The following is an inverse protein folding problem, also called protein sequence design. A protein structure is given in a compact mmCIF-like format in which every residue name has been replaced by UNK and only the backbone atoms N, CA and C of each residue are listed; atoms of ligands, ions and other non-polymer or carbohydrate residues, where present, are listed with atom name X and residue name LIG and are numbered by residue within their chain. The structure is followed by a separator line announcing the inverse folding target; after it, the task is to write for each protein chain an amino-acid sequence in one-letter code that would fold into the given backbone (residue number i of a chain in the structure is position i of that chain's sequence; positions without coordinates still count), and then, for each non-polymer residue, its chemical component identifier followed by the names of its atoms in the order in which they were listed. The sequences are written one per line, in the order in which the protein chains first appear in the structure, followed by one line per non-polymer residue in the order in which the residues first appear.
data_IF_189333392760
#
_entry.id   IF_189333392760
#
_cell.length_a   1.000
_cell.length_b   1.000
_cell.length_c   1.000
_cell.angle_alpha   90.00
_cell.angle_beta   90.00
_cell.angle_gamma   90.00
#
_symmetry.space_group_name_H-M   'P 1'
#
loop_
_entity.id
_entity.type
_entity.pdbx_description
1 polymer ?
#
# COMPACT_ATOMS: atom_id res chain seq x y z
N UNK A 1 -7.60 -8.34 16.70
CA UNK A 1 -7.63 -8.62 14.72
C UNK A 1 -8.63 -7.71 14.28
N UNK A 2 -8.05 -6.62 13.33
CA UNK A 2 -9.02 -5.70 12.96
C UNK A 2 -9.85 -6.44 11.64
N UNK A 3 -11.06 -6.74 11.24
CA UNK A 3 -11.19 -7.36 10.65
C UNK A 3 -11.20 -6.47 9.01
N UNK A 4 -10.47 -7.34 7.78
CA UNK A 4 -10.87 -6.73 6.77
C UNK A 4 -12.30 -6.56 6.03
N UNK A 5 -12.05 -5.23 6.17
CA UNK A 5 -13.57 -4.71 5.69
C UNK A 5 -13.63 -4.67 3.78
N UNK A 6 -14.07 -5.24 3.57
CA UNK A 6 -14.57 -4.92 1.61
C UNK A 6 -15.34 -3.90 2.07
N UNK A 7 -14.96 -2.68 1.58
CA UNK A 7 -15.37 -1.71 0.76
C UNK A 7 -16.87 -1.72 -0.24
N UNK A 8 -17.77 -1.28 0.17
CA UNK A 8 -19.14 -1.20 -0.45
C UNK A 8 -18.75 -0.70 -2.00
N UNK A 9 -18.06 0.07 -2.87
CA UNK A 9 -17.66 0.34 -4.14
C UNK A 9 -16.94 -1.08 -4.38
N UNK A 10 -16.35 -2.10 -4.01
CA UNK A 10 -15.68 -3.52 -4.38
C UNK A 10 -16.55 -4.08 -4.48
N UNK A 11 -17.71 -4.22 -3.53
CA UNK A 11 -18.58 -5.43 -3.36
C UNK A 11 -19.39 -5.10 -4.86
N UNK A 12 -19.96 -4.34 -5.31
CA UNK A 12 -20.57 -3.51 -6.31
C UNK A 12 -19.98 -3.90 -7.78
N UNK A 13 -18.34 -4.28 -7.68
CA UNK A 13 -17.64 -4.67 -9.46
C UNK A 13 -17.80 -5.97 -9.48
N UNK A 14 -17.94 -6.97 -8.33
CA UNK A 14 -18.41 -8.40 -8.56
C UNK A 14 -17.27 -8.81 -8.15
N UNK A 15 -17.15 -10.51 -8.60
CA UNK A 15 -16.17 -10.91 -7.87
C UNK A 15 -14.68 -10.79 -8.08
N UNK A 16 -14.13 -10.39 -7.11
CA UNK A 16 -12.91 -10.05 -7.29
C UNK A 16 -11.88 -11.11 -8.01
N UNK A 17 -10.81 -11.34 -8.92
CA UNK A 17 -10.09 -11.85 -9.97
C UNK A 17 -9.43 -12.64 -8.89
N UNK A 18 -9.26 -13.97 -8.74
CA UNK A 18 -8.58 -14.93 -8.08
C UNK A 18 -6.86 -14.62 -7.92
N UNK A 19 -6.45 -14.04 -9.59
CA UNK A 19 -5.17 -13.25 -9.57
C UNK A 19 -4.85 -11.85 -8.64
N UNK A 20 -5.66 -10.93 -8.69
CA UNK A 20 -6.04 -10.11 -7.48
C UNK A 20 -5.63 -10.58 -6.14
N UNK A 21 -6.28 -11.36 -5.70
CA UNK A 21 -6.21 -11.67 -4.26
C UNK A 21 -5.14 -12.55 -3.71
N UNK A 22 -4.86 -13.34 -5.01
CA UNK A 22 -3.42 -14.63 -4.99
C UNK A 22 -2.11 -13.15 -4.90
N UNK A 23 -2.25 -12.10 -5.81
CA UNK A 23 -1.41 -10.90 -5.72
C UNK A 23 -0.79 -10.27 -4.12
N UNK A 24 -1.92 -10.14 -4.21
CA UNK A 24 -2.31 -8.91 -2.62
C UNK A 24 -1.87 -10.06 -1.78
N UNK A 25 -2.42 -11.50 -1.40
CA UNK A 25 -1.93 -12.29 0.04
C UNK A 25 -0.41 -12.62 -0.29
N UNK A 26 0.30 -12.64 -1.63
CA UNK A 26 1.43 -13.17 -1.88
C UNK A 26 2.64 -13.03 -1.58
N UNK A 27 3.81 -13.69 -1.57
CA UNK A 27 5.05 -13.33 -0.91
C UNK A 27 5.48 -11.80 -1.42
N UNK A 28 4.77 -12.00 -2.73
CA UNK A 28 5.92 -10.42 -3.39
C UNK A 28 5.53 -9.29 -2.49
N UNK A 29 4.02 -9.03 -2.45
CA UNK A 29 3.70 -8.34 -1.37
C UNK A 29 3.65 -7.78 0.21
N UNK A 30 3.78 -9.11 0.44
CA UNK A 30 4.26 -9.13 1.78
C UNK A 30 6.01 -8.91 1.98
N UNK A 31 6.70 -9.45 1.08
CA UNK A 31 8.18 -9.36 1.35
C UNK A 31 8.27 -7.23 0.55
N UNK A 32 7.35 -6.77 -0.20
CA UNK A 32 7.59 -5.83 -0.19
C UNK A 32 6.92 -4.34 0.69
N UNK A 33 5.81 -5.24 1.59
CA UNK A 33 5.62 -4.27 2.38
C UNK A 33 6.98 -4.53 3.87
N UNK A 34 6.83 -5.60 4.31
CA UNK A 34 8.46 -5.34 5.03
C UNK A 34 9.59 -4.67 4.70
N UNK A 35 10.06 -4.72 3.53
CA UNK A 35 11.51 -3.63 2.87
C UNK A 35 10.75 -2.33 3.16
N UNK A 36 9.43 -1.80 3.02
CA UNK A 36 8.96 -0.47 2.80
C UNK A 36 8.48 0.16 4.59
N UNK A 37 8.20 -0.53 5.15
CA UNK A 37 7.05 0.14 6.43
C UNK A 37 8.42 -1.02 7.61
N UNK A 38 10.02 -1.66 6.99
CA UNK A 38 10.32 -2.30 8.33
C UNK A 38 9.41 -3.69 9.07
N UNK A 39 10.00 -4.53 9.73
CA UNK A 39 9.08 -5.53 10.20
C UNK A 39 9.62 -6.04 11.82
N UNK A 40 9.06 -5.26 12.88
CA UNK A 40 9.68 -5.62 13.95
C UNK A 40 8.62 -6.66 15.01
N UNK A 41 9.29 -7.74 15.06
CA UNK A 41 8.84 -8.72 15.79
C UNK A 41 8.42 -8.69 17.33
N UNK A 42 8.13 -7.45 18.10
CA UNK A 42 7.37 -7.32 18.85
C UNK A 42 6.93 -6.18 18.95
N UNK A 43 6.08 -5.88 19.85
CA UNK A 43 5.10 -5.04 20.30
C UNK A 43 5.89 -3.81 20.69
N UNK A 44 6.12 -2.46 20.38
CA UNK A 44 7.04 -1.12 21.04
C UNK A 44 5.82 0.17 21.24
N UNK A 45 6.28 0.60 21.65
CA UNK A 45 5.52 1.88 22.01
C UNK A 45 6.19 3.00 21.24
N UNK A 46 5.01 3.20 20.03
CA UNK A 46 5.63 4.16 19.23
C UNK A 46 5.56 5.54 19.35
N UNK A 47 6.85 6.37 19.55
CA UNK A 47 6.31 8.11 19.57
C UNK A 47 6.04 8.82 18.76
N UNK A 48 6.25 8.27 17.21
CA UNK A 48 5.94 8.93 16.30
C UNK A 48 4.50 8.91 16.57
N UNK A 49 3.78 7.78 17.19
CA UNK A 49 2.48 7.42 16.92
C UNK A 49 1.83 8.21 18.16
N UNK A 50 2.40 8.81 19.17
CA UNK A 50 2.16 9.04 20.53
C UNK A 50 2.03 8.22 21.74
N UNK A 51 3.10 7.29 21.42
CA UNK A 51 2.81 5.97 22.62
C UNK A 51 1.96 4.55 21.80
N UNK A 52 1.22 4.63 20.95
CA UNK A 52 0.72 3.82 20.40
C UNK A 52 1.25 2.29 20.38
N UNK A 53 0.87 1.01 20.84
CA UNK A 53 1.78 -0.12 20.62
C UNK A 53 1.47 -0.80 19.15
N UNK A 54 2.75 -0.76 18.46
CA UNK A 54 3.01 -0.61 17.63
C UNK A 54 3.77 -1.80 16.71
N UNK A 55 3.88 -2.83 15.95
CA UNK A 55 4.40 -4.31 15.63
C UNK A 55 4.28 -4.89 14.06
N UNK A 56 5.14 -5.64 13.83
CA UNK A 56 5.40 -6.26 12.51
C UNK A 56 5.32 -4.72 10.96
N UNK A 57 4.84 -4.69 10.30
CA UNK A 57 5.00 -4.04 9.00
C UNK A 57 4.24 -3.02 9.61
N UNK A 58 4.46 -1.89 10.90
CA UNK A 58 3.76 -0.89 11.34
C UNK A 58 1.92 -1.19 11.74
N UNK A 59 1.63 -2.07 12.40
CA UNK A 59 0.59 -2.85 12.61
C UNK A 59 0.14 -1.89 14.29
N UNK A 60 -0.69 -1.07 14.26
CA UNK A 60 -1.33 -0.69 15.52
C UNK A 60 -2.55 -1.29 16.12
N UNK A 61 -2.09 -1.55 17.22
CA UNK A 61 -3.45 -1.99 17.96
C UNK A 61 -3.08 -1.33 19.58
N UNK A 62 -4.61 -1.04 19.52
CA UNK A 62 -4.16 -0.06 22.03
C UNK A 62 -4.78 -1.64 22.50
N UNK A 63 -5.06 -2.68 22.40
CA UNK A 63 -5.26 -3.68 23.37
C UNK A 63 -3.66 -4.53 23.29
N UNK A 64 -2.93 -4.23 22.25
CA UNK A 64 -1.51 -5.19 22.54
C UNK A 64 -0.85 -4.94 23.51
N UNK A 65 0.11 -5.68 24.03
CA UNK A 65 0.90 -5.57 25.78
C UNK A 65 2.59 -4.91 24.73
N UNK A 66 2.67 -4.02 25.31
CA UNK A 66 4.21 -3.57 24.61
C UNK A 66 5.04 -4.89 25.26
N UNK A 67 5.96 -5.16 24.70
CA UNK A 67 7.20 -6.49 24.98
C UNK A 67 6.78 -7.48 24.46
N UNK A 68 5.28 -7.74 24.23
CA UNK A 68 5.47 -9.07 23.77
C UNK A 68 5.67 -9.65 21.91
N UNK A 69 6.33 -10.10 21.90
CA UNK A 69 7.13 -10.78 20.66
C UNK A 69 6.11 -11.89 20.04
N UNK A 70 6.53 -11.53 18.62
CA UNK A 70 5.60 -12.33 17.65
C UNK A 70 6.62 -13.35 16.57
N UNK A 71 6.29 -14.04 15.78
CA UNK A 71 6.88 -14.80 15.31
C UNK A 71 6.89 -14.03 13.60
N UNK A 72 7.54 -14.49 13.04
CA UNK A 72 7.75 -14.33 11.84
C UNK A 72 6.19 -14.29 10.96
N UNK A 73 6.14 -15.63 11.56
CA UNK A 73 4.68 -15.81 10.68
C UNK A 73 3.31 -15.32 11.27
N UNK A 74 3.53 -15.07 12.20
CA UNK A 74 2.56 -14.12 13.05
C UNK A 74 2.12 -12.77 12.09
N UNK A 75 3.58 -12.33 12.10
CA UNK A 75 4.17 -11.01 11.48
C UNK A 75 3.05 -10.95 10.19
N UNK A 76 3.44 -12.07 9.17
CA UNK A 76 3.04 -12.18 7.82
C UNK A 76 1.58 -12.23 8.13
N UNK A 77 0.57 -12.69 9.25
CA UNK A 77 -1.11 -12.71 8.96
C UNK A 77 -1.27 -11.22 9.13
N UNK A 78 -0.54 -10.38 10.26
CA UNK A 78 -0.41 -9.54 10.49
C UNK A 78 -1.02 -8.08 9.26
N UNK A 79 0.43 -8.49 8.75
CA UNK A 79 0.89 -7.89 7.22
C UNK A 79 -0.05 -7.84 6.00
N UNK A 80 -0.18 -9.48 5.86
CA UNK A 80 -1.49 -9.70 4.91
C UNK A 80 -2.78 -8.88 4.72
N UNK A 81 -3.23 -8.64 6.28
CA UNK A 81 -4.17 -8.29 6.76
C UNK A 81 -4.14 -6.55 6.31
N UNK A 82 -3.05 -5.91 6.45
CA UNK A 82 -3.04 -4.66 6.38
C UNK A 82 -2.62 -4.64 4.82
N UNK A 83 -2.32 -5.34 3.72
CA UNK A 83 -2.44 -5.42 2.09
C UNK A 83 -4.01 -5.54 1.53
N UNK A 84 -4.41 -6.31 2.09
CA UNK A 84 -5.65 -6.80 1.99
C UNK A 84 -6.65 -5.47 2.41
N UNK A 85 -6.58 -4.71 3.57
CA UNK A 85 -7.34 -3.95 3.71
C UNK A 85 -7.28 -2.61 2.84
N UNK A 86 -5.74 -2.08 2.36
CA UNK A 86 -5.85 -1.30 1.19
C UNK A 86 -5.85 -1.67 0.33
N UNK A 87 -5.15 -2.63 -0.08
CA UNK A 87 -5.38 -3.40 -1.56
C UNK A 87 -7.12 -3.63 -1.89
N UNK A 88 -7.91 -3.85 -1.01
CA UNK A 88 -9.65 -3.68 -1.25
C UNK A 88 -9.88 -2.00 -2.03
N UNK A 89 -9.08 -1.02 -1.15
CA UNK A 89 -9.74 0.25 -1.17
C UNK A 89 -8.92 0.68 -2.58
N UNK A 90 -7.96 0.25 -3.31
CA UNK A 90 -7.11 0.29 -4.38
C UNK A 90 -8.40 -0.20 -5.52
N UNK A 91 -8.53 -1.69 -5.43
CA UNK A 91 -9.44 -2.50 -6.10
C UNK A 91 -11.36 -1.34 -6.11
N UNK A 92 -11.57 -1.01 -5.50
CA UNK A 92 -12.49 -0.43 -5.04
C UNK A 92 -12.90 1.01 -6.31
N UNK A 93 -11.42 1.76 -6.15
CA UNK A 93 -11.30 2.66 -6.89
C UNK A 93 -10.76 2.81 -8.47
N UNK A 94 -9.98 1.57 -8.51
CA UNK A 94 -9.29 1.15 -9.56
C UNK A 94 -10.07 0.60 -10.59
N UNK A 95 -10.44 1.07 -12.02
CA UNK A 95 -11.01 0.22 -13.32
C UNK A 95 -9.77 -1.26 -13.51
N UNK A 96 -10.61 -2.81 -13.32
CA UNK A 96 -9.54 -3.54 -13.09
C UNK A 96 -9.21 -3.59 -14.62
N UNK A 97 -9.72 -3.31 -15.18
CA UNK A 97 -9.17 -3.47 -16.71
C UNK A 97 -8.05 -3.12 -17.21
N UNK A 98 -7.46 -1.90 -16.49
CA UNK A 98 -5.99 -1.51 -16.15
C UNK A 98 -5.32 -1.51 -15.03
N UNK A 99 -5.52 -3.02 -14.32
CA UNK A 99 -4.55 -3.64 -13.37
C UNK A 99 -4.35 -4.65 -14.12
N UNK A 100 -2.79 -5.20 -13.60
CA UNK A 100 -2.12 -6.22 -13.33
C UNK A 100 -1.95 -6.62 -11.98
N UNK A 101 -1.43 -7.76 -11.86
CA UNK A 101 -1.27 -8.34 -10.40
C UNK A 101 -0.31 -7.65 -9.95
N UNK A 102 0.73 -7.47 -10.38
CA UNK A 102 1.75 -6.28 -10.07
C UNK A 102 1.98 -4.91 -10.04
N UNK A 103 0.70 -4.26 -10.69
CA UNK A 103 0.61 -3.17 -10.62
C UNK A 103 -0.69 -2.40 -9.62
N UNK A 104 -1.50 -3.81 -8.99
CA UNK A 104 -2.15 -3.82 -7.90
C UNK A 104 -1.43 -3.66 -6.39
N UNK A 105 -0.13 -4.38 -6.90
CA UNK A 105 0.41 -4.56 -5.58
C UNK A 105 1.50 -3.00 -5.66
N UNK A 106 1.61 -2.41 -6.32
CA UNK A 106 2.56 -1.43 -6.57
C UNK A 106 1.59 0.16 -6.22
N UNK A 107 -0.09 0.19 -6.33
CA UNK A 107 -0.74 1.12 -6.01
C UNK A 107 -1.36 0.55 -4.78
N UNK A 108 -1.08 -0.47 -4.32
CA UNK A 108 -1.10 -0.83 -2.90
C UNK A 108 -0.30 -0.58 -1.66
N UNK A 109 0.75 -0.56 -2.09
CA UNK A 109 2.07 -0.15 -1.03
C UNK A 109 2.00 1.40 -1.28
N UNK A 110 1.58 1.83 -2.78
CA UNK A 110 1.41 3.83 -2.17
C UNK A 110 0.42 4.09 -1.62
N UNK A 111 -0.97 3.24 -1.60
CA UNK A 111 -1.75 4.02 -0.68
C UNK A 111 -1.69 3.53 0.91
N UNK A 112 -0.56 2.16 1.53
CA UNK A 112 -0.21 1.95 2.43
C UNK A 112 0.46 3.34 3.12
N UNK A 113 1.07 3.96 2.36
CA UNK A 113 1.83 5.46 2.73
C UNK A 113 1.48 6.52 2.46
N UNK A 114 0.92 6.82 1.41
CA UNK A 114 0.19 7.90 1.15
C UNK A 114 -1.51 8.58 1.81
N UNK A 115 -2.05 6.68 2.60
CA UNK A 115 -3.75 6.56 3.05
C UNK A 115 -4.35 6.46 1.37
N UNK A 116 -5.30 5.69 2.07
CA UNK A 116 -6.19 5.41 1.14
C UNK A 116 -7.20 6.23 0.25
N UNK A 117 -7.68 7.72 0.71
CA UNK A 117 -8.17 8.41 -0.31
C UNK A 117 -6.71 9.04 -0.80
N UNK A 118 -5.88 9.45 0.35
CA UNK A 118 -4.85 10.18 -0.86
C UNK A 118 -4.15 9.82 -2.32
N UNK A 119 -4.60 7.86 -2.22
CA UNK A 119 -3.82 7.44 -3.09
C UNK A 119 -5.61 7.15 -3.97
N UNK A 120 -6.14 6.47 -3.88
CA UNK A 120 -7.72 6.86 -4.70
C UNK A 120 -8.23 8.21 -5.34
N UNK A 121 -8.04 9.47 -4.95
CA UNK A 121 -8.12 10.81 -4.73
C UNK A 121 -6.54 11.53 -5.69
N UNK A 122 -5.62 10.47 -5.92
CA UNK A 122 -4.15 10.95 -6.64
C UNK A 122 -4.66 11.14 -8.41
N UNK A 123 -3.91 12.23 -8.41
CA UNK A 123 -3.92 12.54 -10.27
C UNK A 123 -3.17 11.10 -11.14
N UNK A 124 -2.86 10.36 -10.34
CA UNK A 124 -1.88 8.63 -10.73
C UNK A 124 -3.26 7.86 -11.18
N UNK A 125 -4.44 7.45 -9.67
CA UNK A 125 -5.37 6.61 -10.36
C UNK A 125 -6.46 7.14 -11.25
N UNK A 126 -6.66 8.60 -11.32
CA UNK A 126 -7.42 8.76 -12.21
C UNK A 126 -6.91 9.17 -13.59
N UNK A 127 -5.74 8.91 -14.04
CA UNK A 127 -4.99 9.05 -15.05
C UNK A 127 -5.29 7.38 -15.52
N UNK A 128 -5.03 6.26 -14.63
CA UNK A 128 -4.79 5.04 -15.11
C UNK A 128 -6.66 4.65 -15.42
N UNK A 129 -7.25 5.01 -14.70
CA UNK A 129 -9.03 4.69 -14.73
C UNK A 129 -9.46 5.63 -16.15
N UNK A 130 -8.60 6.60 -16.65
CA UNK A 130 -9.07 7.20 -18.26
C UNK A 130 -8.46 6.24 -19.11
N UNK A 131 -7.40 5.56 -18.75
CA UNK A 131 -6.96 4.28 -19.94
C UNK A 131 -5.36 4.64 -19.91
N UNK A 132 -4.71 5.69 -19.58
CA UNK A 132 -3.24 6.87 -19.39
C UNK A 132 -2.71 6.13 -18.69
N UNK A 133 -2.85 4.50 -18.68
CA UNK A 133 -1.68 4.19 -17.60
C UNK A 133 -0.56 4.25 -17.28
N UNK A 134 0.29 3.99 -18.34
CA UNK A 134 1.85 4.70 -18.44
C UNK A 134 1.55 6.15 -17.47
N UNK A 135 1.34 7.36 -18.22
CA UNK A 135 1.23 8.37 -17.57
C UNK A 135 0.98 8.71 -15.89
N UNK A 136 -0.10 7.61 -15.52
CA UNK A 136 -0.56 7.49 -14.18
C UNK A 136 0.45 6.93 -13.58
N UNK A 137 1.06 5.87 -13.51
CA UNK A 137 2.18 4.81 -12.94
C UNK A 137 3.45 6.27 -13.03
N UNK A 138 3.72 6.82 -13.88
CA UNK A 138 4.81 8.11 -13.59
C UNK A 138 4.30 8.98 -12.83
N UNK A 139 3.39 9.07 -12.68
CA UNK A 139 2.56 10.30 -11.59
C UNK A 139 2.86 9.70 -10.23
N UNK A 140 3.31 8.14 -10.27
CA UNK A 140 3.39 8.14 -8.56
C UNK A 140 4.70 8.68 -8.18
N UNK A 141 6.15 8.55 -9.06
CA UNK A 141 7.40 9.38 -9.22
C UNK A 141 7.61 10.78 -9.30
N UNK A 142 6.81 11.08 -9.90
CA UNK A 142 7.16 12.25 -10.81
C UNK A 142 6.08 13.12 -11.33
N UNK A 143 5.90 14.40 -10.98
CA UNK A 143 4.80 14.98 -11.35
C UNK A 143 5.35 15.54 -12.90
N UNK A 144 4.28 16.15 -13.86
CA UNK A 144 4.38 16.47 -15.03
C UNK A 144 5.73 17.27 -15.78
N UNK A 145 5.96 18.49 -14.70
CA UNK A 145 7.12 18.78 -14.84
C UNK A 145 8.82 18.36 -14.47
N UNK A 146 8.41 17.17 -14.18
CA UNK A 146 9.78 16.47 -13.79
C UNK A 146 10.42 16.06 -12.07
N UNK A 147 10.02 17.13 -11.76
CA UNK A 147 9.99 17.42 -10.35
C UNK A 147 9.45 15.77 -9.48
N UNK A 148 10.06 15.35 -8.59
CA UNK A 148 9.29 14.32 -7.45
C UNK A 148 7.95 14.54 -6.92
N UNK A 149 6.75 13.38 -7.18
CA UNK A 149 5.64 13.63 -6.37
C UNK A 149 5.90 12.98 -5.31
N UNK A 150 4.93 13.35 -4.37
CA UNK A 150 4.74 12.27 -3.41
C UNK A 150 5.75 11.95 -2.85
N UNK A 151 6.74 12.77 -2.09
CA UNK A 151 7.87 12.61 -1.41
C UNK A 151 8.53 13.36 -0.74
N UNK A 152 7.45 14.23 -0.09
CA UNK A 152 7.91 15.26 1.03
C UNK A 152 6.60 14.65 2.26
N UNK A 153 7.64 15.13 3.49
CA UNK A 153 6.81 15.07 4.92
C UNK A 153 7.29 16.20 5.56
N UNK A 154 6.09 16.83 6.09
CA UNK A 154 6.09 18.10 7.24
C UNK A 154 6.76 19.33 5.42
N UNK A 155 6.10 18.78 4.54
CA UNK A 155 6.70 20.42 3.89
C UNK A 155 8.09 20.13 2.72
N UNK A 156 9.00 18.97 3.57
CA UNK A 156 10.29 18.93 3.06
C UNK A 156 10.19 17.43 2.27
N UNK A 157 11.28 17.45 1.09
CA UNK A 157 11.50 16.60 0.10
C UNK A 157 12.26 15.44 1.54
N UNK A 158 12.14 14.09 1.17
CA UNK A 158 12.32 13.20 1.51
C UNK A 158 13.20 12.69 0.28
N UNK A 159 14.37 11.66 0.89
CA UNK A 159 15.17 11.05 -0.63
C UNK A 159 14.18 9.63 -0.19
N UNK A 160 13.84 9.07 0.82
CA UNK A 160 13.62 7.73 1.04
C UNK A 160 12.06 7.26 0.69
N UNK A 161 11.02 8.80 0.40
CA UNK A 161 9.69 8.26 -0.13
C UNK A 161 10.11 8.63 -1.51
N UNK A 162 11.03 9.05 -1.87
CA UNK A 162 11.33 8.99 -3.48
C UNK A 162 11.77 8.14 -3.98
N UNK A 163 12.27 7.42 -3.42
CA UNK A 163 13.22 6.22 -3.93
C UNK A 163 11.74 5.15 -3.39
N UNK A 164 11.21 5.05 -2.76
CA UNK A 164 10.02 4.48 -2.89
C UNK A 164 8.84 4.58 -3.70
N UNK A 165 8.79 5.92 -4.52
CA UNK A 165 7.67 6.46 -5.06
C UNK A 165 8.60 5.76 -6.35
N UNK A 166 9.52 5.51 -6.75
CA UNK A 166 10.35 4.73 -8.16
C UNK A 166 9.99 3.50 -8.31
N UNK A 167 10.13 2.74 -6.81
CA UNK A 167 10.04 1.37 -6.86
C UNK A 167 8.32 0.66 -7.39
N UNK A 168 7.40 1.67 -6.68
CA UNK A 168 6.07 2.13 -6.95
C UNK A 168 5.86 2.24 -8.29
N UNK A 169 6.16 2.79 -9.05
CA UNK A 169 6.35 3.21 -10.22
C UNK A 169 6.44 2.23 -11.22
N UNK A 170 7.82 1.60 -10.55
CA UNK A 170 8.34 0.04 -11.13
C UNK A 170 7.55 -0.93 -11.50
N UNK A 171 6.85 -1.10 -10.51
CA UNK A 171 5.31 -2.25 -10.46
C UNK A 171 4.44 -2.56 -10.75
N UNK A 172 4.18 -0.82 -10.99
CA UNK A 172 3.11 -0.04 -11.68
C UNK A 172 3.12 0.11 -13.39
N UNK A 173 4.03 -0.15 -13.58
CA UNK A 173 4.41 -0.14 -14.97
C UNK A 173 4.73 -1.46 -15.24
N UNK A 174 4.99 -2.44 -14.96
CA UNK A 174 5.37 -3.82 -14.66
C UNK A 174 4.26 -3.93 -15.99
N UNK A 175 4.55 -5.14 -16.82
CA UNK A 175 4.00 -5.75 -18.11
C UNK A 175 2.79 -4.69 -18.76
N UNK A 176 3.81 -3.78 -19.12
CA UNK A 176 2.96 -2.31 -20.01
C UNK A 176 3.52 -2.43 -21.26
#
# INVERSE_FOLDING_TARGET
MNNVRVPVGLLRKGAIPAAFIAALTGPFAIATLERFEGNVLAVYADNLAGGLPTYCAGATDRKAVVGTKLTSDQCKEVNKTTILDYGYAVLACTEWKYLTPTRLVGLTMFAINVGKEGACGSAAVRSINAGQVTAGCNLLAYKPNGQPNWSNAGGQFVNGLFNRRKAERVMCLDSI
#
